data_IF_912163791941
#
_entry.id   IF_912163791941
#
_cell.length_a   1.000
_cell.length_b   1.000
_cell.length_c   1.000
_cell.angle_alpha   90.00
_cell.angle_beta   90.00
_cell.angle_gamma   90.00
#
_symmetry.space_group_name_H-M   'P 1'
#
loop_
_entity.id
_entity.type
_entity.pdbx_description
1 polymer ?
#
# COMPACT_ATOMS: atom_id res chain seq x y z
N UNK A 1 1.93 -15.21 7.65
CA UNK A 1 2.33 -15.57 6.33
C UNK A 1 3.26 -15.17 5.95
N UNK A 2 4.56 -15.91 5.32
CA UNK A 2 6.24 -15.53 4.69
C UNK A 2 5.84 -14.80 3.85
N UNK A 3 6.77 -13.65 3.89
CA UNK A 3 6.63 -12.39 2.96
C UNK A 3 7.86 -13.20 1.84
N UNK A 4 8.00 -13.12 0.42
CA UNK A 4 8.94 -13.70 -0.53
C UNK A 4 10.38 -12.42 -0.39
N UNK A 5 11.63 -12.99 -0.62
CA UNK A 5 12.66 -13.05 -0.01
C UNK A 5 13.35 -11.74 -0.98
N UNK A 6 12.59 -11.67 -1.85
CA UNK A 6 13.51 -10.45 -2.96
C UNK A 6 13.03 -9.15 -2.91
N UNK A 7 11.66 -8.75 -2.15
CA UNK A 7 11.76 -7.68 -1.51
C UNK A 7 12.77 -7.75 -0.08
N UNK A 8 14.14 -6.68 -0.06
CA UNK A 8 14.71 -6.34 1.23
C UNK A 8 14.25 -5.80 2.25
N UNK A 9 13.04 -6.18 3.09
CA UNK A 9 12.77 -6.35 4.20
C UNK A 9 13.74 -6.58 5.30
N UNK A 10 13.86 -5.10 5.88
CA UNK A 10 15.06 -5.22 6.38
C UNK A 10 15.01 -6.47 8.24
N UNK A 11 15.95 -6.39 8.90
CA UNK A 11 16.02 -7.68 9.53
C UNK A 11 15.21 -7.43 10.46
N UNK A 12 13.66 -6.35 10.97
CA UNK A 12 12.61 -6.55 11.93
C UNK A 12 11.70 -7.09 10.87
N UNK A 13 11.42 -7.62 9.84
CA UNK A 13 10.41 -8.16 8.77
C UNK A 13 8.58 -8.74 9.65
N UNK A 14 8.31 -7.83 11.25
CA UNK A 14 7.64 -8.70 11.21
C UNK A 14 6.32 -7.49 11.45
N UNK A 15 5.77 -7.61 10.68
CA UNK A 15 4.48 -6.54 10.07
C UNK A 15 3.27 -7.10 10.67
N UNK A 16 2.68 -6.63 11.85
CA UNK A 16 1.21 -7.13 12.44
C UNK A 16 0.18 -6.16 11.61
N UNK A 17 -0.45 -7.22 10.53
CA UNK A 17 -1.82 -6.60 9.43
C UNK A 17 -2.76 -6.65 10.22
N UNK A 18 -3.12 -6.63 11.85
CA UNK A 18 -4.31 -6.36 12.18
C UNK A 18 -4.21 -5.25 12.47
N UNK A 19 -2.62 -4.61 12.74
CA UNK A 19 -2.27 -2.90 12.99
C UNK A 19 -2.48 -2.65 12.02
N UNK A 20 -3.65 -0.94 11.25
CA UNK A 20 -3.37 -0.40 10.34
C UNK A 20 -1.97 0.69 10.11
N UNK A 21 -0.83 1.02 11.15
CA UNK A 21 -0.44 1.97 10.80
C UNK A 21 0.91 0.90 10.59
N UNK A 22 0.94 -0.39 11.31
CA UNK A 22 2.06 -1.31 10.89
C UNK A 22 2.06 -1.85 9.27
N UNK A 23 1.02 -2.04 9.54
CA UNK A 23 0.22 -2.16 8.04
C UNK A 23 0.58 -1.28 6.73
N UNK A 24 0.17 0.61 6.79
CA UNK A 24 0.57 1.73 6.27
C UNK A 24 2.24 1.45 6.26
N UNK A 25 2.74 1.59 7.18
CA UNK A 25 4.62 1.42 6.94
C UNK A 25 4.83 0.42 6.01
N UNK A 26 3.89 -0.81 5.88
CA UNK A 26 4.34 -1.89 5.09
C UNK A 26 4.12 -1.47 3.59
N UNK A 27 3.18 -0.88 3.44
CA UNK A 27 2.42 -0.63 2.18
C UNK A 27 3.46 0.68 1.95
N UNK A 28 3.84 1.28 2.37
CA UNK A 28 4.34 2.72 2.06
C UNK A 28 6.08 1.87 1.35
N UNK A 29 6.59 0.70 2.21
CA UNK A 29 7.62 0.36 1.58
C UNK A 29 7.39 -0.79 0.34
N UNK A 30 6.33 -1.27 0.35
CA UNK A 30 5.68 -2.05 -1.27
C UNK A 30 5.92 -0.76 -2.14
N UNK A 31 5.23 0.01 -1.75
CA UNK A 31 5.35 1.31 -2.91
C UNK A 31 6.45 1.51 -3.69
N UNK A 32 7.41 1.90 -2.64
CA UNK A 32 8.52 2.46 -3.14
C UNK A 32 9.43 1.28 -3.37
N UNK A 33 9.56 0.00 -2.85
CA UNK A 33 10.47 -1.00 -3.16
C UNK A 33 10.20 -1.72 -4.10
N UNK A 34 8.97 -2.03 -4.39
CA UNK A 34 8.30 -2.55 -5.47
C UNK A 34 9.04 -2.32 -6.80
N UNK A 35 9.63 -3.61 -7.58
CA UNK A 35 9.98 -3.32 -8.87
C UNK A 35 8.87 -3.18 -9.91
N UNK A 36 7.99 -3.83 -9.75
CA UNK A 36 6.66 -4.28 -10.99
C UNK A 36 5.37 -4.04 -10.09
N UNK A 37 4.87 -3.60 -11.13
CA UNK A 37 3.53 -3.71 -11.06
C UNK A 37 2.56 -5.11 -10.59
N UNK A 38 3.11 -6.10 -10.72
CA UNK A 38 2.82 -7.98 -10.39
C UNK A 38 3.37 -7.61 -8.67
N UNK A 39 4.49 -7.23 -8.05
CA UNK A 39 4.88 -7.05 -7.06
C UNK A 39 4.50 -6.59 -5.96
N UNK A 40 3.39 -5.28 -6.49
CA UNK A 40 2.42 -4.45 -5.82
C UNK A 40 1.25 -5.41 -6.03
N UNK A 41 0.76 -6.11 -6.79
CA UNK A 41 -0.34 -6.63 -6.50
C UNK A 41 -0.27 -8.30 -5.83
N UNK A 42 0.59 -8.68 -5.33
CA UNK A 42 1.06 -9.63 -4.59
C UNK A 42 1.06 -9.24 -3.03
N UNK A 43 1.16 -8.26 -2.62
CA UNK A 43 1.42 -7.45 -1.76
C UNK A 43 0.17 -6.21 -1.18
N UNK A 44 -0.67 -5.95 -1.82
CA UNK A 44 -1.12 -4.64 -1.48
C UNK A 44 -2.77 -5.45 -1.91
N UNK A 45 -3.75 -5.33 -0.76
CA UNK A 45 -5.00 -5.97 -1.21
C UNK A 45 -5.76 -3.89 -1.44
N UNK A 46 -6.50 -3.68 -2.46
CA UNK A 46 -7.13 -2.74 -3.09
C UNK A 46 -8.30 -2.40 -1.93
N UNK A 47 -8.86 -3.09 -0.77
CA UNK A 47 -9.61 -2.57 0.02
C UNK A 47 -8.69 -1.96 0.96
N UNK A 48 -7.70 -2.65 1.23
CA UNK A 48 -7.09 -1.95 2.69
C UNK A 48 -5.91 -1.30 1.70
N UNK A 49 -5.53 -0.73 0.71
CA UNK A 49 -4.96 0.24 0.00
C UNK A 49 -5.32 1.52 0.20
N UNK A 50 -6.86 1.20 -0.24
CA UNK A 50 -8.10 2.27 -0.13
C UNK A 50 -8.30 3.13 0.88
N UNK A 51 -8.55 1.98 2.50
CA UNK A 51 -8.56 2.69 3.45
C UNK A 51 -7.45 3.19 3.90
N UNK A 52 -6.11 3.16 3.89
CA UNK A 52 -4.73 3.58 4.11
C UNK A 52 -4.31 4.47 3.29
N UNK A 53 -4.79 4.86 2.30
CA UNK A 53 -4.15 5.65 1.13
C UNK A 53 -3.94 7.00 1.33
N UNK A 54 -4.86 7.50 2.12
CA UNK A 54 -4.58 9.05 2.97
C UNK A 54 -4.04 8.94 4.33
N UNK A 55 -3.32 7.65 4.75
CA UNK A 55 -2.99 7.53 5.95
C UNK A 55 -1.04 7.16 5.56
N UNK A 56 -1.33 6.57 4.24
CA UNK A 56 0.22 6.36 3.58
C UNK A 56 1.14 7.39 3.40
N UNK A 57 2.39 8.01 4.08
CA UNK A 57 3.58 8.99 3.61
C UNK A 57 4.10 8.76 2.21
N UNK A 58 3.57 8.78 1.33
CA UNK A 58 4.43 8.77 -0.43
C UNK A 58 4.50 9.95 -1.09
N UNK A 59 5.78 10.19 -1.68
CA UNK A 59 5.78 10.95 -2.50
C UNK A 59 4.52 11.55 -3.04
N UNK A 60 4.16 12.69 -3.06
CA UNK A 60 3.09 13.41 -3.98
C UNK A 60 3.26 12.73 -5.34
N UNK A 61 4.40 12.59 -6.30
CA UNK A 61 4.69 12.38 -7.54
C UNK A 61 4.08 10.71 -7.40
N UNK A 62 4.38 10.14 -6.40
CA UNK A 62 4.28 8.26 -6.56
C UNK A 62 2.52 8.79 -6.50
N UNK A 63 2.08 9.37 -5.89
CA UNK A 63 0.21 9.21 -5.33
C UNK A 63 -0.12 9.84 -6.57
N UNK A 64 0.55 11.09 -7.26
CA UNK A 64 -0.44 11.24 -8.50
C UNK A 64 -0.36 10.33 -10.20
N UNK A 65 0.80 9.32 -10.06
CA UNK A 65 0.56 8.60 -10.69
C UNK A 65 -0.44 7.54 -10.71
N UNK A 66 -0.53 7.00 -9.19
CA UNK A 66 -0.78 6.23 -9.23
C UNK A 66 -3.00 6.11 -8.86
N UNK A 67 -2.90 7.68 -8.55
CA UNK A 67 -4.33 7.90 -9.04
C UNK A 67 -4.42 8.00 -10.55
N UNK A 68 -3.80 8.54 -11.28
CA UNK A 68 -3.68 8.46 -12.75
C UNK A 68 -4.15 7.18 -13.54
N UNK A 69 -3.95 6.10 -12.49
CA UNK A 69 -4.11 5.07 -13.03
C UNK A 69 -5.12 4.44 -12.37
N UNK A 70 -5.22 4.50 -10.97
CA UNK A 70 -6.42 4.34 -10.07
C UNK A 70 -7.29 5.16 -9.40
N UNK A 71 -7.98 5.75 -10.20
CA UNK A 71 -9.34 6.96 -9.81
C UNK A 71 -9.99 6.71 -8.61
N UNK A 72 -10.31 5.11 -8.77
CA UNK A 72 -10.59 5.13 -7.37
C UNK A 72 -10.10 4.99 -5.97
N UNK A 73 -8.59 5.32 -5.72
CA UNK A 73 -7.96 5.97 -5.03
C UNK A 73 -7.93 7.23 -4.08
N UNK A 74 -8.12 7.98 -5.57
CA UNK A 74 -8.91 9.60 -5.31
C UNK A 74 -10.27 9.87 -4.38
N UNK A 75 -11.00 8.65 -5.16
CA UNK A 75 -12.64 8.56 -4.22
C UNK A 75 -12.56 8.03 -2.96
N UNK A 76 -11.99 7.58 -2.45
CA UNK A 76 -11.53 6.48 -1.26
C UNK A 76 -12.07 7.56 0.45
N UNK A 77 -12.37 8.81 0.17
CA UNK A 77 -13.16 8.97 1.35
C UNK A 77 -14.37 9.40 0.89
N UNK A 78 -15.38 7.87 0.49
CA UNK A 78 -16.85 7.45 0.53
C UNK A 78 -17.07 6.56 1.18
N UNK A 79 -17.37 6.41 2.53
CA UNK A 79 -18.21 4.89 2.83
C UNK A 79 -19.88 5.72 2.32
N UNK A 80 -19.85 5.49 0.99
CA UNK A 80 -21.72 5.49 0.58
C UNK A 80 -22.03 3.96 0.64
N UNK A 81 -22.34 3.81 1.44
CA UNK A 81 -23.46 2.84 1.74
C UNK A 81 -25.01 3.87 1.84
N UNK A 82 -25.77 3.43 0.82
CA UNK A 82 -27.06 3.97 0.22
C UNK A 82 -27.81 4.20 1.55
#
# INVERSE_FOLDING_TARGET
MSLPTRLHWGPDNRYDLADNGDTAVMYERVIREAVTAQDLADHLDADTLQRLWHHLIIPREVRDQWQARFPELDTSQDGALP
#
